data_IF_990103631608
#
_entry.id   IF_990103631608
#
_cell.length_a   1.000
_cell.length_b   1.000
_cell.length_c   1.000
_cell.angle_alpha   90.00
_cell.angle_beta   90.00
_cell.angle_gamma   90.00
#
_symmetry.space_group_name_H-M   'P 1'
#
loop_
_entity.id
_entity.type
_entity.pdbx_description
1 polymer ?
#
# COMPACT_ATOMS: atom_id res chain seq x y z
N UNK A 1 -10.21 -19.16 -12.26
CA UNK A 1 -11.70 -20.15 -11.58
C UNK A 1 -12.65 -19.41 -12.16
N UNK A 2 -14.18 -19.81 -12.63
CA UNK A 2 -14.75 -19.22 -13.34
C UNK A 2 -15.73 -19.10 -12.01
N UNK A 3 -16.38 -17.94 -11.93
CA UNK A 3 -17.51 -17.25 -10.75
C UNK A 3 -18.19 -18.35 -11.13
N UNK A 4 -18.94 -19.08 -9.70
CA UNK A 4 -19.65 -19.64 -9.39
C UNK A 4 -21.12 -19.04 -10.19
N UNK A 5 -21.75 -19.56 -10.98
CA UNK A 5 -23.40 -19.49 -11.80
C UNK A 5 -24.24 -18.27 -10.08
N UNK A 6 -24.13 -18.75 -9.52
CA UNK A 6 -24.65 -17.71 -8.30
C UNK A 6 -23.83 -16.31 -7.93
N UNK A 7 -22.91 -16.47 -8.08
CA UNK A 7 -22.01 -15.45 -7.92
C UNK A 7 -22.01 -14.26 -9.77
N UNK A 8 -22.23 -15.23 -10.78
CA UNK A 8 -22.58 -14.61 -11.68
C UNK A 8 -24.27 -13.88 -12.06
N UNK A 9 -25.19 -14.70 -11.37
CA UNK A 9 -26.46 -14.24 -11.29
C UNK A 9 -26.58 -12.95 -10.26
N UNK A 10 -26.09 -12.87 -9.70
CA UNK A 10 -25.97 -12.00 -8.45
C UNK A 10 -25.02 -10.30 -9.07
N UNK A 11 -24.11 -10.95 -9.91
CA UNK A 11 -23.40 -9.49 -10.60
C UNK A 11 -24.19 -9.20 -11.66
N UNK A 12 -24.97 -9.62 -12.46
CA UNK A 12 -25.59 -9.83 -13.59
C UNK A 12 -27.44 -9.52 -12.99
N UNK A 13 -27.56 -9.41 -11.85
CA UNK A 13 -28.99 -9.18 -11.33
C UNK A 13 -29.48 -7.78 -11.20
N UNK A 14 -30.73 -7.30 -11.81
CA UNK A 14 -31.01 -5.97 -11.16
C UNK A 14 -31.31 -5.50 -9.95
N UNK A 15 -30.62 -5.96 -9.25
CA UNK A 15 -30.49 -5.45 -7.78
C UNK A 15 -28.56 -5.34 -7.54
N UNK A 16 -28.19 -5.74 -8.84
CA UNK A 16 -26.70 -5.40 -8.03
C UNK A 16 -26.35 -3.64 -8.17
N UNK A 17 -26.24 -2.75 -6.92
CA UNK A 17 -26.09 -1.85 -7.01
C UNK A 17 -24.46 -1.07 -7.79
N UNK A 18 -25.10 -0.39 -8.50
CA UNK A 18 -23.34 0.13 -9.09
C UNK A 18 -22.88 0.82 -7.78
N UNK A 19 -21.01 0.46 -8.35
CA UNK A 19 -20.04 1.23 -7.37
C UNK A 19 -20.34 2.60 -7.54
N UNK A 20 -20.67 3.74 -6.57
CA UNK A 20 -20.91 4.87 -6.40
C UNK A 20 -19.91 5.14 -5.32
N UNK A 21 -19.39 6.29 -4.83
CA UNK A 21 -19.44 6.94 -3.81
C UNK A 21 -19.57 8.36 -3.96
N UNK A 22 -19.97 9.15 -3.19
CA UNK A 22 -20.74 10.33 -3.11
C UNK A 22 -20.88 10.78 -1.90
N UNK A 23 -21.43 11.88 -1.54
CA UNK A 23 -21.47 13.37 -0.59
C UNK A 23 -22.25 12.58 0.35
N UNK A 24 -21.30 12.62 1.95
CA UNK A 24 -21.79 11.79 2.83
C UNK A 24 -20.96 10.43 2.85
N UNK A 25 -20.69 9.96 2.42
CA UNK A 25 -19.88 8.40 2.31
C UNK A 25 -18.69 8.72 2.72
N UNK A 26 -18.24 7.68 3.69
CA UNK A 26 -16.99 7.68 4.82
C UNK A 26 -16.37 6.58 4.45
N UNK A 27 -14.39 6.08 4.30
CA UNK A 27 -13.68 4.76 4.07
C UNK A 27 -12.58 5.22 3.77
N UNK A 28 -11.81 4.07 4.03
CA UNK A 28 -10.65 3.97 3.02
C UNK A 28 -10.61 4.51 1.38
N UNK A 29 -11.59 4.18 0.73
CA UNK A 29 -11.64 4.34 -0.53
C UNK A 29 -11.83 5.70 -0.77
N UNK A 30 -12.31 6.47 0.02
CA UNK A 30 -12.48 7.54 0.21
C UNK A 30 -11.38 8.76 -0.03
N UNK A 31 -10.45 8.05 1.48
CA UNK A 31 -9.10 8.41 2.03
C UNK A 31 -8.08 8.54 0.57
N UNK A 32 -8.37 7.03 -0.09
CA UNK A 32 -7.64 6.49 -1.70
C UNK A 32 -7.70 7.50 -2.77
N UNK A 33 -8.99 7.67 -2.74
CA UNK A 33 -9.03 8.72 -3.81
C UNK A 33 -8.65 10.08 -3.74
N UNK A 34 -8.65 10.89 -2.66
CA UNK A 34 -8.65 11.59 -1.86
C UNK A 34 -7.22 11.73 -2.04
N UNK A 35 -6.04 11.12 -2.03
CA UNK A 35 -5.02 10.87 -2.00
C UNK A 35 -4.17 10.95 -3.23
N UNK A 36 -5.19 10.96 -4.13
CA UNK A 36 -4.92 10.51 -5.72
C UNK A 36 -5.17 12.00 -6.61
N UNK A 37 -6.18 12.29 -5.56
CA UNK A 37 -7.15 13.56 -6.36
C UNK A 37 -6.02 14.85 -6.06
N UNK A 38 -5.23 14.71 -4.71
CA UNK A 38 -4.27 15.77 -4.30
C UNK A 38 -3.32 15.41 -4.69
N UNK A 39 -2.56 14.36 -5.34
CA UNK A 39 -1.37 14.06 -6.17
C UNK A 39 -1.76 14.81 -7.67
N UNK A 40 -3.10 14.49 -7.99
CA UNK A 40 -3.18 15.64 -9.37
C UNK A 40 -3.32 16.69 -9.01
N UNK A 41 -3.39 17.30 -8.06
CA UNK A 41 -4.01 19.05 -7.82
C UNK A 41 -5.29 19.30 -7.45
N UNK A 42 -6.37 18.23 -7.95
CA UNK A 42 -7.49 18.31 -7.20
C UNK A 42 -7.93 18.85 -5.96
N UNK A 43 -7.36 18.18 -5.38
CA UNK A 43 -7.89 18.01 -3.84
C UNK A 43 -6.68 18.95 -2.72
N UNK A 44 -7.41 19.85 -2.63
CA UNK A 44 -6.25 20.51 -1.59
C UNK A 44 -6.19 20.49 0.05
N UNK A 45 -7.63 19.91 0.51
CA UNK A 45 -7.93 19.97 2.15
C UNK A 45 -7.32 18.49 2.62
N UNK A 46 -7.51 18.42 4.01
CA UNK A 46 -7.06 17.39 4.83
C UNK A 46 -7.85 15.69 4.04
N UNK A 47 -6.72 15.24 4.20
CA UNK A 47 -7.19 13.65 3.63
C UNK A 47 -7.95 13.17 4.61
N UNK A 48 -9.13 12.91 4.65
CA UNK A 48 -9.76 12.40 5.92
C UNK A 48 -10.65 11.36 5.97
N UNK A 49 -10.90 10.54 4.44
CA UNK A 49 -11.57 9.12 4.44
C UNK A 49 -13.37 9.99 4.34
N UNK A 50 -13.37 11.06 4.26
CA UNK A 50 -15.26 11.56 4.34
C UNK A 50 -14.95 12.31 3.00
N UNK A 51 -16.33 11.98 2.14
CA UNK A 51 -16.81 12.22 1.19
C UNK A 51 -17.73 13.66 1.22
N UNK A 52 -16.60 14.60 1.68
CA UNK A 52 -17.49 15.92 2.15
C UNK A 52 -17.63 16.72 0.60
N UNK A 53 -18.13 18.16 0.99
CA UNK A 53 -18.23 19.11 -0.19
C UNK A 53 -16.96 19.40 -0.80
N UNK A 54 -15.60 19.45 -0.11
CA UNK A 54 -14.49 19.81 -0.93
C UNK A 54 -13.86 18.32 -1.55
N UNK A 55 -14.42 17.31 -1.36
CA UNK A 55 -13.99 16.08 -2.35
C UNK A 55 -15.15 16.29 -3.28
N UNK A 56 -16.26 16.47 -3.37
CA UNK A 56 -17.16 16.63 -4.42
C UNK A 56 -16.42 17.33 -5.28
N UNK A 57 -16.22 18.53 -4.47
CA UNK A 57 -15.90 19.76 -5.83
C UNK A 57 -14.42 18.92 -6.48
N UNK A 58 -13.33 18.61 -5.69
CA UNK A 58 -12.38 17.77 -6.42
C UNK A 58 -12.57 16.76 -7.27
N UNK A 59 -13.99 16.13 -7.40
CA UNK A 59 -14.03 15.01 -8.07
C UNK A 59 -14.72 15.68 -9.59
N UNK A 60 -15.80 16.73 -9.41
CA UNK A 60 -16.39 17.24 -10.50
C UNK A 60 -15.02 18.05 -11.25
N UNK A 61 -14.00 18.39 -10.85
CA UNK A 61 -13.40 18.95 -11.27
C UNK A 61 -12.23 18.33 -12.19
N UNK A 62 -11.98 17.06 -11.74
CA UNK A 62 -11.56 15.84 -12.31
C UNK A 62 -12.10 15.49 -13.48
N UNK A 63 -13.54 15.06 -13.16
CA UNK A 63 -14.16 14.67 -14.34
C UNK A 63 -14.51 15.60 -15.15
N UNK A 64 -14.62 17.02 -14.74
CA UNK A 64 -14.62 17.93 -16.23
C UNK A 64 -13.19 18.26 -17.20
N UNK A 65 -11.53 17.81 -16.63
CA UNK A 65 -10.80 17.87 -16.70
C UNK A 65 -10.60 16.40 -18.02
N UNK A 66 -10.91 15.72 -17.27
CA UNK A 66 -11.01 14.21 -17.97
C UNK A 66 -12.17 14.22 -19.26
N UNK A 67 -13.21 14.60 -19.38
CA UNK A 67 -14.36 14.90 -19.97
C UNK A 67 -15.16 13.38 -19.80
N UNK A 68 -15.44 13.03 -18.55
CA UNK A 68 -16.23 12.45 -17.54
C UNK A 68 -17.78 13.75 -17.39
N UNK A 69 -18.81 11.94 -16.88
CA UNK A 69 -19.75 12.89 -16.88
C UNK A 69 -19.71 13.76 -15.50
N UNK A 70 -20.37 14.78 -15.06
CA UNK A 70 -19.79 15.69 -14.31
C UNK A 70 -21.03 15.69 -13.14
N UNK A 71 -21.20 14.50 -12.12
CA UNK A 71 -21.65 14.73 -11.17
C UNK A 71 -21.64 14.65 -10.38
N UNK A 72 -20.47 14.64 -9.51
CA UNK A 72 -20.05 14.68 -8.77
C UNK A 72 -19.96 13.54 -7.27
N UNK A 73 -20.37 12.92 -8.55
CA UNK A 73 -20.44 11.17 -8.08
C UNK A 73 -19.37 10.13 -8.31
N UNK A 74 -18.47 9.73 -7.40
CA UNK A 74 -16.85 8.84 -8.32
C UNK A 74 -17.77 7.55 -8.24
N UNK A 75 -17.83 7.30 -9.88
CA UNK A 75 -18.25 6.23 -10.04
C UNK A 75 -17.18 4.57 -10.69
N UNK A 76 -17.18 3.50 -11.31
CA UNK A 76 -16.42 3.15 -11.76
C UNK A 76 -15.25 3.46 -12.88
N UNK A 77 -15.77 4.23 -14.05
CA UNK A 77 -15.57 5.31 -14.74
C UNK A 77 -14.64 5.97 -14.43
N UNK A 78 -14.98 7.15 -13.13
CA UNK A 78 -13.80 7.62 -13.01
C UNK A 78 -12.52 7.26 -12.08
N UNK A 79 -12.86 6.32 -11.16
CA UNK A 79 -12.21 5.50 -10.56
C UNK A 79 -10.79 4.82 -11.15
N UNK A 80 -11.38 4.13 -12.57
CA UNK A 80 -10.29 3.62 -13.74
C UNK A 80 -9.80 4.19 -14.42
N UNK A 81 -9.98 5.83 -14.51
CA UNK A 81 -9.07 6.52 -15.27
C UNK A 81 -8.48 7.19 -14.29
N UNK A 82 -9.01 7.70 -12.47
CA UNK A 82 -7.92 8.01 -11.76
C UNK A 82 -6.89 7.93 -11.53
N UNK A 83 -6.69 6.29 -11.09
CA UNK A 83 -5.49 5.24 -11.43
C UNK A 83 -5.07 5.39 -12.35
N UNK A 84 -5.53 5.26 -13.81
CA UNK A 84 -4.38 5.02 -15.06
C UNK A 84 -3.77 6.28 -14.81
N UNK A 85 -2.60 5.72 -15.71
CA UNK A 85 -1.69 6.65 -16.17
C UNK A 85 -2.00 7.92 -17.31
N UNK A 86 -3.10 7.83 -17.71
CA UNK A 86 -4.09 8.76 -19.02
C UNK A 86 -4.64 10.16 -17.77
N UNK A 87 -4.91 9.40 -16.73
CA UNK A 87 -5.65 10.63 -15.69
C UNK A 87 -4.95 12.21 -15.59
N UNK A 88 -5.52 12.64 -16.44
CA UNK A 88 -5.14 14.10 -16.42
C UNK A 88 -4.74 15.11 -15.11
N UNK A 89 -3.63 15.70 -15.03
CA UNK A 89 -3.72 16.27 -13.71
C UNK A 89 -4.14 17.92 -13.85
N UNK A 90 -4.96 18.37 -13.15
CA UNK A 90 -5.20 20.21 -12.76
C UNK A 90 -4.67 20.68 -13.52
N UNK A 91 -3.19 20.74 -13.17
CA UNK A 91 -2.55 22.09 -14.06
C UNK A 91 -1.69 20.88 -15.27
N UNK A 92 -1.92 21.33 -16.52
CA UNK A 92 -0.99 20.28 -17.53
C UNK A 92 0.53 20.81 -16.81
N UNK A 93 1.26 19.84 -16.93
CA UNK A 93 2.93 20.34 -16.67
C UNK A 93 3.52 21.19 -17.65
N UNK A 94 4.45 22.25 -16.82
CA UNK A 94 4.40 23.56 -18.28
C UNK A 94 5.68 22.48 -19.29
N UNK A 95 5.74 22.29 -20.02
CA UNK A 95 6.81 21.97 -20.94
C UNK A 95 7.91 22.50 -20.73
N UNK A 96 8.79 21.23 -20.09
CA UNK A 96 10.03 21.80 -19.66
C UNK A 96 11.21 22.00 -21.21
N UNK A 97 11.74 22.90 -21.05
CA UNK A 97 12.54 23.89 -21.65
C UNK A 97 13.28 23.04 -22.06
N UNK A 98 13.10 22.89 -23.61
CA UNK A 98 14.26 22.03 -24.74
C UNK A 98 15.52 22.32 -24.76
N UNK A 99 16.51 21.84 -24.22
CA UNK A 99 18.07 21.78 -23.39
C UNK A 99 18.30 23.34 -25.01
N UNK A 100 18.58 24.19 -24.86
CA UNK A 100 19.04 25.40 -25.83
C UNK A 100 20.37 24.50 -25.82
N UNK A 101 20.74 24.38 -27.40
CA UNK A 101 22.16 23.64 -27.65
C UNK A 101 23.50 24.78 -27.27
N UNK A 102 24.33 24.39 -26.19
CA UNK A 102 25.49 24.52 -25.89
C UNK A 102 26.50 25.64 -27.06
N UNK A 103 26.50 27.22 -26.82
CA UNK A 103 27.35 27.78 -28.07
C UNK A 103 28.66 27.08 -28.11
N UNK A 104 29.02 26.44 -29.08
CA UNK A 104 30.28 26.17 -29.97
C UNK A 104 31.15 27.12 -29.43
N UNK A 105 32.15 27.43 -28.45
CA UNK A 105 33.12 27.98 -28.75
C UNK A 105 34.11 27.56 -29.95
N UNK A 106 34.51 28.88 -30.69
CA UNK A 106 35.49 28.95 -32.23
C UNK A 106 36.84 28.81 -31.21
N UNK A 107 37.67 27.94 -31.47
CA UNK A 107 39.16 28.41 -30.82
C UNK A 107 39.62 30.00 -31.29
N UNK A 108 40.07 30.88 -30.75
CA UNK A 108 41.45 31.80 -30.82
C UNK A 108 42.50 31.20 -30.32
N UNK A 109 43.47 31.26 -30.47
CA UNK A 109 45.03 30.94 -30.76
C UNK A 109 45.61 31.79 -29.55
N UNK A 110 46.49 31.16 -29.33
CA UNK A 110 47.98 31.85 -28.66
C UNK A 110 47.92 33.02 -27.55
N UNK A 111 48.78 32.88 -26.93
CA UNK A 111 49.89 33.30 -26.24
C UNK A 111 50.35 33.00 -24.68
N UNK A 112 51.19 32.56 -24.82
CA UNK A 112 52.89 32.56 -23.38
C UNK A 112 52.33 33.50 -22.30
N UNK A 113 52.67 33.10 -21.25
CA UNK A 113 53.62 33.17 -20.46
C UNK A 113 53.85 33.08 -18.89
N UNK A 114 53.89 31.89 -18.24
CA UNK A 114 55.46 31.45 -17.32
C UNK A 114 55.13 32.57 -15.84
N UNK A 115 55.89 30.97 -15.12
CA UNK A 115 56.01 31.20 -13.82
C UNK A 115 55.19 31.14 -12.54
N UNK A 116 55.25 30.17 -11.85
CA UNK A 116 56.26 29.86 -10.95
C UNK A 116 55.46 29.10 -9.33
N UNK A 117 56.17 27.78 -9.51
CA UNK A 117 56.77 27.12 -8.10
C UNK A 117 55.88 27.51 -6.73
N UNK A 118 55.27 26.84 -5.81
CA UNK A 118 56.34 25.29 -5.20
C UNK A 118 55.38 24.83 -4.77
N UNK A 119 55.84 23.55 -4.33
CA UNK A 119 55.96 22.69 -3.00
C UNK A 119 55.08 22.76 -2.29
N UNK A 120 54.53 21.40 -1.59
CA UNK A 120 55.50 20.25 -1.39
C UNK A 120 54.63 20.04 -0.14
N UNK A 121 54.48 18.32 -0.72
CA UNK A 121 55.06 17.23 0.39
C UNK A 121 54.38 17.22 1.83
N UNK A 122 53.92 16.23 1.73
CA UNK A 122 54.05 14.58 2.12
C UNK A 122 53.13 14.11 3.50
N UNK A 123 53.12 12.95 3.13
CA UNK A 123 53.51 11.11 3.81
C UNK A 123 52.48 10.94 4.39
N UNK A 124 51.91 9.87 4.32
CA UNK A 124 52.36 8.57 5.57
C UNK A 124 51.74 8.40 6.34
N UNK A 125 51.25 7.38 6.91
CA UNK A 125 51.60 5.73 6.45
C UNK A 125 50.62 5.16 7.53
N UNK A 126 49.99 4.22 7.32
CA UNK A 126 50.17 2.50 8.22
C UNK A 126 50.07 2.55 9.39
N UNK A 127 49.27 1.60 9.41
CA UNK A 127 49.28 0.43 9.76
C UNK A 127 48.44 -0.40 11.17
N UNK A 128 47.86 -1.85 10.89
CA UNK A 128 48.42 -3.07 10.94
C UNK A 128 48.10 -3.44 12.37
N UNK A 129 47.58 -4.30 12.48
CA UNK A 129 47.42 -5.16 13.72
C UNK A 129 46.08 -6.02 14.47
N UNK A 130 45.54 -7.15 13.70
CA UNK A 130 45.87 -8.75 14.34
C UNK A 130 45.04 -8.96 15.30
N UNK A 131 44.26 -9.90 15.46
CA UNK A 131 44.26 -11.15 15.81
C UNK A 131 43.13 -11.17 17.16
N UNK A 132 42.12 -12.40 17.40
CA UNK A 132 42.48 -13.78 17.53
C UNK A 132 40.96 -14.22 18.14
N UNK A 133 40.51 -15.22 17.05
CA UNK A 133 39.91 -16.33 17.76
C UNK A 133 38.69 -16.43 19.02
N UNK A 134 37.68 -17.38 18.84
CA UNK A 134 37.12 -18.40 19.61
C UNK A 134 35.91 -18.44 18.78
N UNK A 135 35.64 -20.03 18.49
CA UNK A 135 35.37 -21.08 18.06
C UNK A 135 34.18 -21.66 18.82
N UNK A 136 32.82 -21.87 18.52
CA UNK A 136 32.34 -23.24 18.57
C UNK A 136 30.79 -22.99 18.37
N UNK A 137 30.61 -23.92 16.75
CA UNK A 137 29.87 -25.05 16.59
C UNK A 137 28.54 -25.28 17.41
N UNK A 138 27.52 -25.37 16.51
CA UNK A 138 27.25 -26.19 15.67
C UNK A 138 25.67 -26.06 15.00
N UNK A 139 25.63 -26.39 13.55
CA UNK A 139 25.16 -27.31 12.96
C UNK A 139 23.48 -27.45 13.49
N UNK A 140 22.51 -26.75 12.43
CA UNK A 140 22.18 -27.86 11.12
C UNK A 140 21.50 -27.09 10.05
N UNK A 141 21.03 -28.05 9.03
CA UNK A 141 21.15 -27.10 7.71
C UNK A 141 19.45 -27.56 7.96
N UNK A 142 19.16 -26.97 7.18
CA UNK A 142 18.08 -26.91 5.56
C UNK A 142 17.83 -25.63 4.37
N UNK A 143 18.80 -26.26 3.89
CA UNK A 143 18.41 -25.59 2.45
C UNK A 143 17.26 -25.48 1.94
N UNK A 144 16.55 -24.73 1.51
CA UNK A 144 15.56 -24.44 0.07
C UNK A 144 15.98 -23.31 -0.80
N UNK A 145 16.94 -23.81 -2.18
CA UNK A 145 16.77 -23.29 -3.38
C UNK A 145 16.17 -22.03 -3.69
N UNK A 146 16.44 -21.20 -4.02
CA UNK A 146 15.93 -19.90 -4.87
C UNK A 146 15.69 -20.71 -6.69
N UNK A 147 14.23 -21.05 -6.43
CA UNK A 147 14.49 -20.95 -8.28
C UNK A 147 13.63 -20.20 -8.74
N UNK A 148 14.23 -19.17 -9.75
CA UNK A 148 13.87 -18.36 -10.82
C UNK A 148 12.92 -19.01 -11.73
N UNK A 149 11.68 -19.00 -11.90
CA UNK A 149 10.87 -18.70 -13.33
C UNK A 149 9.18 -18.72 -13.20
N UNK A 150 9.18 -17.97 -13.83
CA UNK A 150 8.02 -18.04 -15.25
C UNK A 150 7.08 -17.79 -14.88
N UNK A 151 6.27 -16.78 -14.54
CA UNK A 151 5.04 -17.10 -14.53
C UNK A 151 3.51 -17.86 -14.20
N UNK A 152 3.75 -18.65 -13.10
CA UNK A 152 2.74 -20.04 -12.61
C UNK A 152 2.05 -19.30 -11.37
N UNK A 153 0.95 -19.77 -11.70
CA UNK A 153 -0.13 -19.44 -10.12
C UNK A 153 0.95 -19.59 -8.96
N UNK A 154 1.28 -18.83 -8.27
CA UNK A 154 2.05 -19.91 -7.16
C UNK A 154 0.84 -20.44 -5.89
N UNK A 155 0.84 -21.58 -6.28
CA UNK A 155 0.11 -21.93 -4.93
C UNK A 155 0.57 -21.49 -3.43
N UNK A 156 -0.38 -20.50 -2.74
CA UNK A 156 0.58 -20.65 -1.51
C UNK A 156 -0.26 -21.06 -0.43
N UNK A 157 0.45 -22.06 0.48
CA UNK A 157 -0.07 -22.90 1.16
C UNK A 157 0.66 -22.65 2.56
N UNK A 158 -0.57 -22.52 3.54
CA UNK A 158 0.17 -22.35 5.27
C UNK A 158 -0.31 -22.78 5.60
N UNK A 159 0.43 -22.76 7.17
CA UNK A 159 -0.11 -23.56 7.93
C UNK A 159 -1.69 -22.79 8.83
N UNK A 160 -2.68 -23.55 9.43
CA UNK A 160 -3.71 -22.90 10.09
C UNK A 160 -3.44 -22.62 11.16
N UNK A 161 -2.77 -21.81 11.30
CA UNK A 161 -2.14 -21.10 12.65
C UNK A 161 -2.10 -19.53 12.81
N UNK A 162 -1.74 -18.79 13.18
CA UNK A 162 -1.35 -17.24 13.47
C UNK A 162 0.05 -16.80 13.09
N UNK A 163 1.23 -17.98 13.11
CA UNK A 163 2.31 -17.68 12.66
C UNK A 163 2.21 -17.65 10.80
N UNK A 164 1.42 -18.81 10.19
CA UNK A 164 1.20 -19.12 8.99
C UNK A 164 0.47 -17.92 8.08
N UNK A 165 -0.57 -17.59 9.37
CA UNK A 165 -1.10 -15.99 8.41
C UNK A 165 -0.27 -15.03 8.44
N UNK A 166 0.83 -15.03 9.60
CA UNK A 166 1.78 -13.62 9.19
C UNK A 166 2.68 -14.12 8.32
N UNK A 167 3.18 -14.85 7.92
CA UNK A 167 4.13 -15.83 7.00
C UNK A 167 3.51 -15.50 5.52
N UNK A 168 2.14 -16.13 5.24
CA UNK A 168 1.40 -15.20 3.86
C UNK A 168 1.89 -13.64 3.82
N UNK A 169 1.05 -13.04 5.13
CA UNK A 169 0.64 -11.93 4.89
C UNK A 169 2.41 -10.82 4.53
N UNK A 170 3.28 -11.49 5.19
CA UNK A 170 4.79 -11.30 4.51
C UNK A 170 5.10 -11.18 3.10
N UNK A 171 4.65 -12.61 2.70
CA UNK A 171 5.22 -13.01 1.44
C UNK A 171 4.19 -11.67 0.17
N UNK A 172 3.11 -11.10 1.30
CA UNK A 172 2.63 -9.96 0.10
C UNK A 172 3.05 -8.95 0.22
N UNK A 173 4.44 -8.54 1.00
CA UNK A 173 5.14 -6.99 1.26
C UNK A 173 5.39 -6.44 0.06
N UNK A 174 5.03 -5.47 0.06
CA UNK A 174 5.23 -5.08 -1.63
C UNK A 174 4.50 -4.85 -2.30
N UNK A 175 3.57 -5.83 -2.86
CA UNK A 175 2.75 -5.89 -3.42
C UNK A 175 1.47 -5.06 -3.46
N UNK A 176 1.11 -4.13 -4.74
CA UNK A 176 0.47 -3.13 -5.04
C UNK A 176 -0.95 -3.17 -4.32
N UNK A 177 -1.04 -2.02 -3.73
CA UNK A 177 -2.75 -1.85 -3.27
C UNK A 177 -3.83 -1.37 -4.54
N UNK A 178 -4.37 -2.00 -4.34
CA UNK A 178 -5.41 -2.32 -5.40
C UNK A 178 -7.00 -2.47 -4.62
N UNK A 179 -7.84 -1.05 -4.89
CA UNK A 179 -9.63 -1.16 -4.62
C UNK A 179 -9.95 -2.73 -5.11
N UNK A 180 -10.82 -3.16 -4.38
CA UNK A 180 -11.39 -4.22 -4.42
C UNK A 180 -10.93 -5.32 -4.83
N UNK A 181 -9.62 -5.23 -4.80
CA UNK A 181 -8.72 -6.29 -5.50
C UNK A 181 -8.32 -6.97 -4.17
N UNK A 182 -8.03 -8.61 -4.20
CA UNK A 182 -7.56 -9.79 -3.04
C UNK A 182 -6.77 -10.54 -3.95
N UNK A 183 -5.97 -10.50 -4.73
CA UNK A 183 -4.97 -11.27 -5.24
C UNK A 183 -3.64 -10.79 -5.31
N UNK A 184 -2.40 -11.79 -5.43
CA UNK A 184 -1.14 -11.26 -5.48
C UNK A 184 -0.78 -10.71 -7.07
N UNK A 185 -1.51 -11.42 -7.76
CA UNK A 185 -1.19 -10.48 -9.35
C UNK A 185 -1.60 -9.29 -9.44
N UNK A 186 -2.93 -8.63 -9.13
CA UNK A 186 -3.79 -7.90 -9.06
C UNK A 186 -3.67 -6.55 -7.95
N UNK A 187 -3.36 -6.88 -6.90
CA UNK A 187 -2.79 -5.99 -5.38
C UNK A 187 -3.93 -6.47 -4.51
N UNK A 188 -3.77 -5.60 -3.56
CA UNK A 188 -4.94 -5.96 -2.39
C UNK A 188 -4.96 -4.62 -1.95
N UNK A 189 -6.81 -4.09 -1.52
CA UNK A 189 -7.20 -3.63 -0.34
C UNK A 189 -6.80 -4.06 1.00
N UNK A 190 -7.52 -3.45 1.99
CA UNK A 190 -6.87 -3.89 3.51
C UNK A 190 -7.60 -5.08 3.72
N UNK A 191 -8.67 -5.19 3.07
CA UNK A 191 -9.57 -6.37 3.82
C UNK A 191 -9.62 -7.87 3.17
N UNK A 192 -8.63 -6.80 1.43
CA UNK A 192 -8.24 -8.57 0.48
C UNK A 192 -7.83 -9.06 1.26
N UNK A 193 -6.35 -8.37 1.35
CA UNK A 193 -5.09 -8.99 2.07
C UNK A 193 -5.23 -10.26 3.19
N UNK A 194 -6.39 -9.22 3.88
CA UNK A 194 -6.58 -10.21 5.37
C UNK A 194 -7.63 -11.48 4.50
N UNK A 195 -8.15 -11.05 3.81
CA UNK A 195 -8.92 -12.40 3.25
C UNK A 195 -8.32 -13.62 2.24
N UNK A 196 -7.37 -13.02 1.77
CA UNK A 196 -6.19 -13.89 0.69
C UNK A 196 -5.72 -14.81 2.21
N UNK A 197 -4.88 -13.91 3.04
CA UNK A 197 -4.62 -14.64 3.92
C UNK A 197 -4.76 -15.50 4.68
N UNK A 198 -6.12 -15.32 5.16
CA UNK A 198 -7.11 -16.79 5.86
C UNK A 198 -7.45 -17.62 4.93
N UNK A 199 -7.89 -16.98 3.61
CA UNK A 199 -8.03 -18.59 2.65
C UNK A 199 -6.62 -19.41 2.29
N UNK A 200 -5.62 -19.17 2.36
CA UNK A 200 -4.64 -19.55 2.19
C UNK A 200 -3.78 -20.40 3.28
N UNK A 201 -4.27 -19.74 4.58
CA UNK A 201 -4.38 -20.40 5.52
C UNK A 201 -5.32 -21.70 5.64
N UNK A 202 -6.56 -22.08 5.26
CA UNK A 202 -7.36 -22.64 5.26
C UNK A 202 -8.70 -22.45 6.12
N UNK A 203 -8.42 -21.07 6.15
CA UNK A 203 -9.71 -20.61 6.81
C UNK A 203 -10.72 -19.94 5.99
N UNK A 204 -12.12 -21.03 6.40
CA UNK A 204 -13.55 -21.13 5.38
C UNK A 204 -13.69 -19.65 5.95
N UNK A 205 -13.82 -18.27 5.35
CA UNK A 205 -14.87 -17.33 5.46
C UNK A 205 -15.53 -16.73 4.47
N UNK A 206 -16.06 -16.20 4.10
CA UNK A 206 -16.80 -14.88 3.23
C UNK A 206 -16.06 -13.61 3.05
N UNK A 207 -15.85 -13.28 2.11
CA UNK A 207 -15.41 -11.89 1.69
C UNK A 207 -16.18 -10.46 2.21
N UNK A 208 -15.48 -10.45 3.35
CA UNK A 208 -16.01 -9.06 4.41
C UNK A 208 -15.27 -7.48 3.77
N UNK A 209 -15.95 -6.90 4.06
CA UNK A 209 -15.66 -5.44 4.78
C UNK A 209 -14.54 -5.18 5.90
N UNK A 210 -13.36 -4.34 6.33
CA UNK A 210 -12.81 -4.30 7.20
C UNK A 210 -14.13 -4.15 8.47
N UNK A 211 -14.82 -3.46 8.26
CA UNK A 211 -16.19 -3.45 9.31
C UNK A 211 -16.52 -5.00 9.27
N UNK A 212 -17.15 -6.06 8.23
CA UNK A 212 -17.79 -6.95 8.62
C UNK A 212 -16.59 -8.28 9.29
N UNK A 213 -15.10 -8.03 9.30
CA UNK A 213 -14.53 -8.94 9.25
C UNK A 213 -14.46 -8.63 11.13
N UNK A 214 -14.65 -7.09 11.73
CA UNK A 214 -14.39 -6.85 12.64
C UNK A 214 -15.41 -7.27 13.77
N UNK A 215 -16.32 -7.80 13.38
CA UNK A 215 -18.03 -8.25 13.85
C UNK A 215 -17.91 -9.65 13.91
N UNK A 216 -17.02 -10.59 13.40
CA UNK A 216 -17.27 -11.51 13.28
C UNK A 216 -17.42 -12.37 14.45
N UNK A 217 -18.18 -12.73 15.00
CA UNK A 217 -18.57 -12.84 16.36
C UNK A 217 -18.08 -14.76 16.37
N UNK A 218 -17.58 -15.10 15.84
CA UNK A 218 -17.28 -16.75 15.94
C UNK A 218 -15.60 -16.89 16.60
N UNK A 219 -15.27 -15.34 16.23
CA UNK A 219 -13.42 -15.43 16.50
C UNK A 219 -13.05 -14.14 17.76
N UNK A 220 -12.57 -15.08 18.88
CA UNK A 220 -12.56 -14.19 19.95
C UNK A 220 -12.09 -12.75 19.55
N UNK A 221 -12.66 -11.82 20.57
CA UNK A 221 -12.13 -10.13 20.22
C UNK A 221 -11.51 -9.59 21.60
N UNK A 222 -10.84 -8.91 20.73
CA UNK A 222 -9.59 -8.79 21.76
C UNK A 222 -9.66 -6.87 21.85
N UNK A 223 -9.59 -6.61 22.96
CA UNK A 223 -10.42 -4.92 22.94
C UNK A 223 -8.88 -4.50 23.62
N UNK A 224 -7.89 -4.65 23.69
CA UNK A 224 -6.57 -3.88 24.39
C UNK A 224 -5.39 -4.47 23.38
N UNK A 225 -4.70 -3.56 22.89
CA UNK A 225 -3.41 -3.62 22.42
C UNK A 225 -2.31 -4.67 23.24
N UNK A 226 -2.62 -4.25 24.24
CA UNK A 226 -0.89 -5.39 25.26
C UNK A 226 -1.72 -6.39 25.13
N UNK A 227 -3.28 -6.97 24.32
CA UNK A 227 -3.45 -8.57 24.42
C UNK A 227 -3.14 -9.01 23.23
N UNK A 228 -2.43 -8.68 22.47
CA UNK A 228 -2.44 -8.34 20.92
C UNK A 228 -1.20 -9.93 20.68
N UNK A 229 -2.08 -10.93 20.37
CA UNK A 229 -0.76 -12.10 19.67
C UNK A 229 -0.76 -12.12 17.90
N UNK A 230 0.19 -12.50 17.80
CA UNK A 230 0.69 -12.71 16.27
C UNK A 230 -0.10 -13.50 15.54
N UNK A 231 -0.82 -13.04 14.92
CA UNK A 231 -1.79 -13.78 13.52
C UNK A 231 -3.21 -13.11 13.66
N UNK A 232 -3.53 -12.00 14.73
CA UNK A 232 -4.08 -11.26 15.42
C UNK A 232 -4.63 -10.22 13.89
N UNK A 233 -5.99 -10.31 13.82
CA UNK A 233 -6.41 -8.90 12.76
C UNK A 233 -6.32 -8.02 13.48
N UNK A 234 -6.64 -6.94 13.16
CA UNK A 234 -6.55 -5.52 13.78
C UNK A 234 -7.59 -4.81 13.16
N UNK A 235 -8.62 -3.65 13.33
CA UNK A 235 -9.49 -2.94 12.91
C UNK A 235 -9.31 -1.90 13.84
N UNK A 236 -9.30 -0.77 12.73
CA UNK A 236 -9.10 0.71 13.15
C UNK A 236 -10.35 1.31 12.51
N UNK A 237 -10.02 2.46 12.86
CA UNK A 237 -11.54 3.98 12.77
C UNK A 237 -10.60 4.84 11.76
N UNK A 238 -10.89 5.65 11.30
CA UNK A 238 -10.32 7.10 11.10
C UNK A 238 -10.28 7.97 12.54
N UNK A 239 -9.94 8.93 11.67
CA UNK A 239 -10.09 10.34 13.11
C UNK A 239 -10.95 10.71 13.26
N UNK A 240 -12.12 10.34 11.96
CA UNK A 240 -13.39 11.50 11.95
C UNK A 240 -14.85 10.60 11.81
N UNK A 241 -14.34 9.04 12.19
CA UNK A 241 -15.73 8.32 12.04
C UNK A 241 -15.54 7.33 13.28
N UNK A 242 -16.84 7.07 14.07
CA UNK A 242 -16.44 5.91 14.97
C UNK A 242 -16.67 4.43 13.68
N UNK A 243 -16.65 4.32 12.93
CA UNK A 243 -16.91 3.00 12.18
C UNK A 243 -15.24 2.52 11.87
N UNK A 244 -15.39 1.31 11.86
CA UNK A 244 -14.28 0.38 11.35
C UNK A 244 -14.07 0.64 9.29
N UNK A 245 -12.53 1.35 9.17
CA UNK A 245 -12.38 1.66 8.05
C UNK A 245 -11.42 1.10 7.79
N UNK A 246 -10.70 0.24 8.28
CA UNK A 246 -9.20 -0.02 8.15
C UNK A 246 -8.74 -1.75 8.60
N UNK A 247 -7.78 -2.42 8.16
CA UNK A 247 -7.45 -3.75 8.64
C UNK A 247 -5.70 -4.28 8.25
N UNK A 248 -5.43 -4.97 9.19
CA UNK A 248 -4.50 -5.58 8.88
C UNK A 248 -4.30 -6.88 9.76
N UNK A 249 -3.10 -7.46 9.52
CA UNK A 249 -2.76 -8.71 10.62
C UNK A 249 -1.34 -8.16 11.66
N UNK A 250 -1.41 -8.59 12.80
CA UNK A 250 -0.53 -8.48 13.69
C UNK A 250 0.78 -9.00 13.74
N UNK A 251 2.03 -8.85 13.46
CA UNK A 251 3.10 -9.63 13.21
C UNK A 251 3.87 -9.82 14.35
N UNK A 252 3.36 -9.51 15.55
CA UNK A 252 4.24 -9.66 16.59
C UNK A 252 5.13 -8.77 16.94
N UNK A 253 5.80 -8.18 18.06
CA UNK A 253 6.74 -6.94 18.42
C UNK A 253 6.09 -5.46 18.16
N UNK A 254 4.90 -5.50 18.46
CA UNK A 254 4.22 -3.87 17.71
C UNK A 254 3.97 -3.42 16.71
N UNK A 255 4.25 -4.71 15.56
CA UNK A 255 3.69 -4.43 13.90
C UNK A 255 3.37 -5.29 13.85
N UNK A 256 2.57 -4.64 12.29
CA UNK A 256 1.49 -5.10 12.07
C UNK A 256 1.63 -4.84 10.03
N UNK A 257 1.27 -5.70 9.52
CA UNK A 257 1.38 -6.25 8.04
C UNK A 257 -0.05 -6.02 7.37
N UNK A 258 -0.16 -4.48 6.70
CA UNK A 258 -1.76 -4.21 6.36
C UNK A 258 -1.62 -3.71 4.66
N UNK A 259 -2.43 -3.37 3.57
CA UNK A 259 -2.25 -2.51 2.07
C UNK A 259 -2.62 -1.54 2.82
N UNK A 260 -1.94 -0.64 2.84
CA UNK A 260 -1.73 1.14 2.64
C UNK A 260 -2.28 1.62 1.23
N UNK A 261 -3.27 2.53 1.48
CA UNK A 261 -3.69 3.26 0.37
C UNK A 261 -2.63 4.23 0.02
N UNK A 262 -2.19 5.21 1.17
CA UNK A 262 -1.08 5.80 1.29
C UNK A 262 0.14 5.58 1.07
N UNK A 263 0.53 4.43 1.00
CA UNK A 263 1.99 4.02 0.93
C UNK A 263 1.95 3.25 -0.99
N UNK A 264 0.35 3.22 -1.38
CA UNK A 264 0.16 2.27 -2.51
C UNK A 264 0.74 0.92 -2.74
N UNK A 265 0.85 0.12 -1.60
CA UNK A 265 1.36 -0.92 -1.70
C UNK A 265 1.13 -1.93 -0.02
N UNK A 266 1.33 -2.97 -0.21
CA UNK A 266 1.45 -4.01 1.17
C UNK A 266 2.89 -3.63 1.87
N UNK A 267 2.24 -3.15 2.95
CA UNK A 267 3.43 -2.54 3.95
C UNK A 267 3.62 -3.44 5.29
N UNK A 268 4.27 -3.17 6.31
CA UNK A 268 4.72 -3.59 7.97
C UNK A 268 4.72 -2.27 8.66
N UNK A 269 3.70 -1.60 9.69
CA UNK A 269 3.72 -0.50 9.71
C UNK A 269 3.76 -0.80 11.52
N UNK A 270 4.21 0.63 12.52
CA UNK A 270 4.33 0.02 13.99
C UNK A 270 2.55 0.53 14.86
N UNK A 271 2.33 -0.33 15.29
CA UNK A 271 1.17 -0.17 15.93
C UNK A 271 1.16 0.67 17.15
N UNK A 272 2.41 1.35 17.79
CA UNK A 272 2.59 1.93 18.39
C UNK A 272 2.34 3.36 18.53
N UNK A 273 2.40 3.67 16.90
CA UNK A 273 2.43 5.41 16.55
C UNK A 273 1.12 5.94 17.39
N UNK A 274 0.82 7.08 17.37
CA UNK A 274 -0.17 7.95 18.05
C UNK A 274 -1.64 7.62 17.04
N UNK A 275 -1.42 7.64 15.56
CA UNK A 275 -2.49 7.30 15.44
C UNK A 275 -3.42 6.08 15.41
N UNK A 276 -2.36 5.16 15.37
CA UNK A 276 -2.56 3.74 15.27
C UNK A 276 -3.36 3.21 16.59
N UNK A 277 -2.64 3.74 18.16
CA UNK A 277 -3.40 3.72 18.72
C UNK A 277 -4.19 4.26 19.07
N UNK A 278 -4.61 5.09 19.07
CA UNK A 278 -6.01 6.38 18.79
C UNK A 278 -6.98 5.90 18.22
N UNK A 279 -6.89 5.00 17.25
CA UNK A 279 -7.85 4.91 16.02
C UNK A 279 -8.05 2.94 16.26
N UNK A 280 -7.45 2.51 17.14
CA UNK A 280 -7.84 0.89 17.49
C UNK A 280 -8.83 0.93 17.56
N UNK A 281 -9.69 -0.13 17.44
CA UNK A 281 -10.91 -0.16 17.68
C UNK A 281 -11.24 -1.40 18.30
N UNK A 282 -10.39 -2.75 17.89
CA UNK A 282 -10.75 -3.88 18.37
C UNK A 282 -9.73 -5.22 17.57
N UNK A 283 -9.63 -6.31 17.80
CA UNK A 283 -8.49 -7.13 17.21
C UNK A 283 -9.92 -8.43 17.08
N UNK A 284 -9.19 -9.67 16.53
CA UNK A 284 -9.92 -10.90 16.36
C UNK A 284 -8.75 -12.17 16.56
N UNK A 285 -9.30 -12.70 16.87
CA UNK A 285 -8.25 -14.22 17.16
C UNK A 285 -8.97 -15.35 16.70
N UNK A 286 -8.55 -15.69 15.19
CA UNK A 286 -9.41 -16.84 14.47
C UNK A 286 -7.93 -18.25 15.04
N UNK A 287 -7.35 -17.89 15.40
CA UNK A 287 -6.65 -19.58 15.50
C UNK A 287 -6.14 -19.60 17.53
#
# INVERSE_FOLDING_TARGET
>A
GVASSELQERLFSADAKPYEIKLGDNGTDVESMQSRLNELGYYGSKINGYFGVATEEAVRAFQTKNKLDVDGIFNVSDRDLLYSPDARPKIDPTPTPKPTPKPTKKPSSSSSSSSGSSSSTSSSSSSSGSTSSGASSSTDSSSSSADTSSGGDVSYTASYSGDGLVSVATAMLGKPYSWSEESPSKGFDCSGLVYFCLRTCGVSTSRYSASGFSSVSKWAEITSIGDLQKGDLLFFKNDTSSSVSHTGIYAGGGSFIHASSSAGKVIRSSIGTSYWTRNFVNGRRVF
#
